data_IF_509762902658
#
_entry.id   IF_509762902658
#
_cell.length_a   1.000
_cell.length_b   1.000
_cell.length_c   1.000
_cell.angle_alpha   90.00
_cell.angle_beta   90.00
_cell.angle_gamma   90.00
#
_symmetry.space_group_name_H-M   'P 1'
#
loop_
_entity.id
_entity.type
_entity.pdbx_description
1 polymer ?
#
# COMPACT_ATOMS: atom_id res chain seq x y z
N UNK A 1 19.31 -27.59 -1.72
CA UNK A 1 18.80 -26.45 -1.93
C UNK A 1 17.92 -26.36 -3.24
N UNK A 2 16.55 -26.06 -3.04
CA UNK A 2 16.14 -25.90 -4.55
C UNK A 2 16.92 -25.12 -5.06
N UNK A 3 16.96 -25.05 -6.70
CA UNK A 3 17.57 -24.52 -8.02
C UNK A 3 16.80 -23.47 -8.15
N UNK A 4 17.19 -22.09 -8.50
CA UNK A 4 17.07 -20.61 -8.60
C UNK A 4 15.99 -20.94 -9.79
N UNK A 5 15.77 -22.08 -10.94
CA UNK A 5 14.67 -22.18 -11.72
C UNK A 5 13.50 -22.82 -11.08
N UNK A 6 13.16 -23.32 -9.93
CA UNK A 6 12.56 -24.04 -8.83
C UNK A 6 11.74 -23.00 -8.21
N UNK A 7 12.52 -22.13 -7.66
CA UNK A 7 11.89 -21.15 -6.60
C UNK A 7 11.52 -19.81 -7.86
N UNK A 8 11.53 -19.83 -9.31
CA UNK A 8 10.73 -18.35 -10.15
C UNK A 8 9.71 -19.60 -10.31
N UNK A 9 9.73 -20.74 -10.86
CA UNK A 9 8.48 -21.73 -11.06
C UNK A 9 7.63 -21.72 -9.54
N UNK A 10 7.84 -21.88 -8.43
CA UNK A 10 7.33 -21.46 -7.12
C UNK A 10 6.23 -20.13 -7.06
N UNK A 11 7.73 -18.80 -7.56
CA UNK A 11 6.79 -17.55 -7.50
C UNK A 11 6.09 -17.45 -8.48
N UNK A 12 5.82 -18.15 -9.78
CA UNK A 12 5.01 -17.19 -10.74
C UNK A 12 3.37 -17.92 -10.13
N UNK A 13 3.64 -19.38 -9.66
CA UNK A 13 2.49 -20.06 -9.35
C UNK A 13 1.39 -19.17 -8.42
N UNK A 14 2.40 -18.66 -7.30
CA UNK A 14 2.18 -17.63 -6.16
C UNK A 14 1.57 -16.28 -7.00
N UNK A 15 2.17 -15.30 -7.97
CA UNK A 15 1.42 -14.61 -8.82
C UNK A 15 0.14 -14.90 -9.43
N UNK A 16 0.17 -16.17 -9.57
CA UNK A 16 -1.34 -16.81 -10.89
C UNK A 16 -2.43 -16.70 -9.31
N UNK A 17 -2.23 -17.46 -8.16
CA UNK A 17 -3.12 -17.40 -7.60
C UNK A 17 -3.75 -16.17 -6.77
N UNK A 18 -2.55 -15.13 -6.59
CA UNK A 18 -2.82 -14.28 -6.29
C UNK A 18 -3.84 -13.40 -7.21
N UNK A 19 -3.41 -13.36 -8.58
CA UNK A 19 -4.23 -12.83 -9.43
C UNK A 19 -5.77 -13.41 -10.13
N UNK A 20 -5.95 -14.65 -9.47
CA UNK A 20 -6.75 -15.42 -9.55
C UNK A 20 -8.49 -15.11 -8.84
N UNK A 21 -7.54 -15.02 -6.99
CA UNK A 21 -7.72 -14.15 -6.39
C UNK A 21 -8.33 -12.97 -6.23
N UNK A 22 -7.99 -11.50 -6.62
CA UNK A 22 -8.38 -10.49 -6.89
C UNK A 22 -9.27 -10.86 -8.45
N UNK A 23 -9.29 -11.32 -9.18
CA UNK A 23 -10.23 -11.35 -10.10
C UNK A 23 -11.65 -11.91 -9.41
N UNK A 24 -11.28 -13.09 -8.60
CA UNK A 24 -12.59 -13.01 -7.64
C UNK A 24 -13.12 -11.63 -6.78
N UNK A 25 -12.81 -11.17 -6.89
CA UNK A 25 -13.74 -9.46 -5.83
C UNK A 25 -12.36 -9.06 -5.17
N UNK A 26 -10.97 -9.78 -4.49
CA UNK A 26 -10.17 -9.82 -3.60
C UNK A 26 -10.67 -10.27 -2.06
N UNK A 27 -12.10 -11.10 -1.90
CA UNK A 27 -12.10 -11.44 -0.24
C UNK A 27 -12.50 -10.62 0.59
N UNK A 28 -12.75 -11.18 1.57
CA UNK A 28 -12.68 -10.20 2.92
C UNK A 28 -11.30 -9.61 3.36
N UNK A 29 -10.40 -9.55 2.40
CA UNK A 29 -9.41 -8.84 2.74
C UNK A 29 -8.82 -7.13 2.96
N UNK A 30 -8.58 -7.38 3.91
CA UNK A 30 -8.20 -5.07 3.85
C UNK A 30 -7.22 -4.74 2.61
N UNK A 31 -7.42 -3.27 3.05
CA UNK A 31 -6.34 -2.83 1.89
C UNK A 31 -4.96 -3.22 2.32
N UNK A 32 -5.08 -3.01 3.59
CA UNK A 32 -3.56 -3.20 4.18
C UNK A 32 -3.06 -4.16 3.81
N UNK A 33 -3.95 -5.70 3.97
CA UNK A 33 -3.69 -7.39 3.86
C UNK A 33 -3.46 -7.04 2.32
N UNK A 34 -3.88 -6.81 1.57
CA UNK A 34 -3.37 -6.95 0.01
C UNK A 34 -2.30 -5.37 -0.25
N UNK A 35 -1.70 -4.50 0.50
CA UNK A 35 -0.67 -4.16 0.19
C UNK A 35 0.67 -4.63 0.61
N UNK A 36 0.27 -5.53 2.26
CA UNK A 36 0.93 -6.13 2.05
C UNK A 36 1.61 -7.88 1.47
N UNK A 37 0.73 -7.73 0.61
CA UNK A 37 0.96 -8.88 0.11
C UNK A 37 1.75 -8.87 -1.45
N UNK A 38 1.29 -8.02 -1.75
CA UNK A 38 1.58 -7.35 -2.98
C UNK A 38 2.87 -6.58 -2.75
N UNK A 39 3.54 -6.15 -1.98
CA UNK A 39 4.96 -6.00 -1.47
C UNK A 39 5.59 -7.38 -1.04
N UNK A 40 5.20 -8.30 -0.51
CA UNK A 40 5.99 -9.49 -0.15
C UNK A 40 5.79 -9.98 -1.62
N UNK A 41 4.98 -10.02 -3.00
CA UNK A 41 5.57 -10.67 -4.03
C UNK A 41 6.20 -9.84 -4.89
N UNK A 42 6.30 -8.00 -4.46
CA UNK A 42 7.35 -7.67 -5.46
C UNK A 42 8.56 -7.59 -4.94
N UNK A 43 8.99 -7.63 -3.29
CA UNK A 43 10.00 -8.78 -3.33
C UNK A 43 11.09 -9.69 -3.76
N UNK A 44 10.11 -10.78 -3.27
CA UNK A 44 10.45 -11.99 -4.23
C UNK A 44 10.72 -11.86 -5.75
N UNK A 45 9.97 -10.99 -6.14
CA UNK A 45 10.58 -11.06 -7.71
C UNK A 45 11.98 -10.07 -8.05
N UNK A 46 12.80 -9.33 -7.10
CA UNK A 46 13.80 -8.55 -6.69
C UNK A 46 14.86 -9.45 -6.49
N UNK A 47 14.41 -10.53 -5.18
CA UNK A 47 15.73 -11.32 -4.86
C UNK A 47 15.17 -13.08 -5.95
N UNK A 48 14.49 -13.32 -5.65
CA UNK A 48 14.57 -14.36 -6.69
C UNK A 48 14.82 -14.45 -8.02
N UNK A 49 14.51 -13.35 -8.72
CA UNK A 49 15.22 -13.47 -10.22
C UNK A 49 16.52 -12.64 -10.24
N UNK A 50 17.22 -13.24 -11.46
CA UNK A 50 18.16 -12.40 -11.95
C UNK A 50 17.88 -11.70 -13.11
N UNK A 51 18.62 -10.20 -12.63
CA UNK A 51 18.78 -9.03 -13.28
C UNK A 51 19.83 -8.48 -13.49
N UNK A 52 20.40 -7.96 -14.47
CA UNK A 52 21.31 -7.46 -14.87
C UNK A 52 21.69 -6.03 -14.02
N UNK A 53 20.57 -4.67 -14.51
CA UNK A 53 20.51 -3.55 -14.15
C UNK A 53 19.04 -3.21 -13.66
N UNK A 54 18.98 -2.13 -13.08
CA UNK A 54 17.74 -1.48 -12.81
C UNK A 54 16.55 -1.36 -14.51
N UNK A 55 17.30 -1.24 -15.46
CA UNK A 55 15.95 -1.65 -16.28
C UNK A 55 15.30 -2.30 -16.35
N UNK A 56 16.00 -3.45 -16.71
CA UNK A 56 15.77 -4.92 -16.66
C UNK A 56 14.69 -5.02 -15.39
N UNK A 57 15.16 -4.72 -14.06
CA UNK A 57 14.30 -5.26 -13.10
C UNK A 57 12.98 -4.41 -12.59
N UNK A 58 12.89 -2.93 -13.43
CA UNK A 58 11.92 -2.41 -13.60
C UNK A 58 10.94 -2.72 -14.53
N UNK A 59 11.75 -3.26 -15.51
CA UNK A 59 10.67 -3.55 -17.01
C UNK A 59 9.78 -5.47 -16.08
N UNK A 60 10.51 -6.23 -15.69
CA UNK A 60 9.85 -6.73 -14.62
C UNK A 60 8.96 -6.95 -13.64
N UNK A 61 9.18 -5.45 -13.25
CA UNK A 61 7.96 -5.03 -11.75
C UNK A 61 6.66 -4.25 -12.89
N UNK A 62 7.13 -4.02 -13.89
CA UNK A 62 5.68 -3.23 -14.80
C UNK A 62 5.43 -3.94 -15.27
N UNK A 63 6.00 -5.53 -16.11
CA UNK A 63 5.06 -6.44 -16.12
C UNK A 63 4.10 -7.56 -15.69
N UNK A 64 5.05 -7.42 -14.03
CA UNK A 64 4.13 -8.57 -13.57
C UNK A 64 3.05 -7.38 -12.66
N UNK A 65 3.49 -6.25 -12.52
CA UNK A 65 2.68 -5.27 -12.21
C UNK A 65 1.17 -4.86 -12.51
N UNK A 66 1.40 -4.97 -14.54
CA UNK A 66 -0.08 -4.41 -15.42
C UNK A 66 -0.46 -5.67 -15.16
N UNK A 67 -0.05 -7.26 -14.93
CA UNK A 67 -0.94 -8.20 -14.90
C UNK A 67 -1.91 -8.33 -13.81
N UNK A 68 -1.26 -7.53 -12.64
CA UNK A 68 -1.88 -7.65 -11.02
C UNK A 68 -2.97 -6.85 -11.04
N UNK A 69 -2.56 -5.60 -11.81
CA UNK A 69 -3.74 -4.08 -11.90
C UNK A 69 -4.65 -4.63 -13.08
N UNK A 70 -4.74 -5.56 -13.92
CA UNK A 70 -5.29 -5.69 -14.75
C UNK A 70 -6.64 -6.39 -14.77
N UNK A 71 -5.95 -7.31 -13.44
CA UNK A 71 -7.01 -8.55 -12.94
C UNK A 71 -8.13 -7.72 -12.26
N UNK A 72 -7.96 -6.61 -11.42
CA UNK A 72 -8.78 -5.88 -10.83
C UNK A 72 -8.53 -4.57 -10.85
N UNK A 73 -8.86 -3.61 -12.02
CA UNK A 73 -8.85 -2.13 -12.16
C UNK A 73 -9.38 -1.38 -10.95
N UNK A 74 -10.28 -1.74 -10.33
CA UNK A 74 -10.86 -0.99 -9.16
C UNK A 74 -10.06 -1.08 -7.77
N UNK A 75 -9.16 -2.01 -7.68
CA UNK A 75 -8.34 -2.34 -7.15
C UNK A 75 -6.99 -1.63 -7.10
N UNK A 76 -6.97 -0.34 -6.84
CA UNK A 76 -5.68 0.89 -6.70
C UNK A 76 -4.79 0.15 -5.78
N UNK A 77 -5.15 -0.11 -4.31
CA UNK A 77 -3.91 -0.47 -3.55
C UNK A 77 -2.50 -1.04 -4.33
N UNK A 78 -3.13 -2.28 -4.91
CA UNK A 78 -1.87 -2.81 -5.68
C UNK A 78 -1.09 -2.01 -7.11
N UNK A 79 -1.80 -1.47 -7.60
CA UNK A 79 -1.08 -0.60 -9.02
C UNK A 79 -0.26 0.89 -8.08
N UNK A 80 -0.91 1.08 -6.90
CA UNK A 80 -0.21 1.94 -6.04
C UNK A 80 1.13 1.62 -5.45
N UNK A 81 1.07 0.52 -5.09
CA UNK A 81 2.54 0.09 -4.56
C UNK A 81 3.26 -0.91 -5.48
N UNK A 82 3.16 -0.85 -6.59
CA UNK A 82 3.79 -1.28 -7.70
C UNK A 82 4.56 0.11 -8.48
N UNK A 83 3.26 1.10 -7.91
CA UNK A 83 4.36 2.66 -8.63
C UNK A 83 5.28 2.83 -7.46
N UNK A 84 4.99 2.55 -5.85
CA UNK A 84 5.82 3.15 -5.31
C UNK A 84 7.17 1.99 -5.10
N UNK A 85 7.34 1.12 -5.16
CA UNK A 85 7.99 -0.07 -5.68
C UNK A 85 9.07 0.66 -6.78
N UNK A 86 8.62 0.98 -7.71
CA UNK A 86 9.29 1.49 -9.35
C UNK A 86 9.72 3.30 -8.81
N UNK A 87 9.05 3.54 -7.89
CA UNK A 87 9.93 4.85 -7.19
C UNK A 87 11.23 4.78 -6.35
N UNK A 88 11.41 3.74 -5.40
CA UNK A 88 12.22 3.30 -4.64
C UNK A 88 13.32 2.70 -5.69
N UNK A 89 12.95 1.91 -7.29
CA UNK A 89 13.91 1.09 -7.54
C UNK A 89 14.64 2.76 -8.25
N UNK A 90 14.07 3.49 -8.48
CA UNK A 90 14.73 4.54 -9.14
C UNK A 90 15.38 5.75 -8.51
N UNK A 91 15.09 5.89 -7.05
CA UNK A 91 15.59 6.72 -6.33
C UNK A 91 16.65 6.10 -5.74
N UNK A 92 16.87 4.74 -5.36
CA UNK A 92 18.19 3.58 -5.00
C UNK A 92 19.05 3.77 -5.77
N UNK A 93 18.57 3.99 -7.37
CA UNK A 93 19.62 3.64 -8.01
C UNK A 93 20.00 5.22 -8.94
N UNK A 94 19.52 6.43 -8.12
CA UNK A 94 19.72 7.96 -8.59
C UNK A 94 20.94 7.86 -7.52
N UNK A 95 20.77 7.15 -6.20
CA UNK A 95 21.67 7.74 -5.20
C UNK A 95 23.27 7.16 -5.36
N UNK A 96 22.81 5.82 -6.17
CA UNK A 96 24.23 5.00 -6.25
C UNK A 96 24.94 5.48 -7.68
N UNK A 97 24.05 5.87 -8.29
CA UNK A 97 24.51 7.02 -9.58
C UNK A 97 25.32 7.94 -9.69
N UNK A 98 25.25 8.79 -8.17
CA UNK A 98 25.69 9.84 -7.53
C UNK A 98 24.91 11.30 -7.97
N UNK A 99 23.65 10.98 -8.47
CA UNK A 99 22.47 11.96 -8.24
C UNK A 99 22.35 12.82 -7.40
N UNK A 100 22.23 14.14 -6.90
CA UNK A 100 22.27 15.06 -5.60
C UNK A 100 21.17 15.72 -5.41
N UNK A 101 20.48 15.13 -4.20
CA UNK A 101 19.35 15.83 -4.09
C UNK A 101 18.97 17.07 -4.69
N UNK A 102 19.78 18.19 -4.43
CA UNK A 102 19.54 19.50 -4.96
C UNK A 102 19.39 19.90 -6.26
N UNK A 103 19.62 18.83 -7.29
CA UNK A 103 18.51 19.03 -8.72
C UNK A 103 17.51 18.86 -8.95
N UNK A 104 16.27 17.91 -8.20
CA UNK A 104 15.36 17.91 -8.07
C UNK A 104 14.63 18.53 -7.53
N UNK A 105 15.10 19.95 -6.88
CA UNK A 105 14.04 21.22 -6.32
C UNK A 105 14.20 22.56 -7.46
N UNK A 106 15.01 22.26 -8.48
CA UNK A 106 14.98 23.54 -9.24
C UNK A 106 14.77 23.39 -10.34
N UNK A 107 13.87 21.99 -11.01
CA UNK A 107 13.91 21.12 -12.27
C UNK A 107 12.67 21.18 -12.94
N UNK A 108 11.66 21.50 -12.04
CA UNK A 108 10.45 21.03 -12.66
C UNK A 108 9.79 21.71 -14.19
N UNK A 109 10.17 22.99 -14.12
CA UNK A 109 9.68 23.72 -15.31
C UNK A 109 10.85 23.62 -16.54
N UNK A 110 12.07 23.60 -16.12
CA UNK A 110 13.26 23.40 -16.70
C UNK A 110 14.09 22.20 -17.29
N UNK A 111 13.25 20.82 -16.57
CA UNK A 111 13.46 19.63 -17.80
C UNK A 111 12.20 19.67 -18.52
N UNK A 112 10.57 20.48 -18.13
CA UNK A 112 9.75 19.70 -18.77
C UNK A 112 10.10 20.63 -20.42
N UNK A 113 11.13 22.07 -20.83
CA UNK A 113 11.46 22.40 -21.63
C UNK A 113 12.80 22.55 -22.28
N UNK A 114 13.45 21.74 -21.21
CA UNK A 114 14.76 21.09 -21.70
C UNK A 114 15.15 19.65 -22.07
N UNK A 115 14.51 19.00 -21.34
CA UNK A 115 14.31 17.07 -21.37
C UNK A 115 13.27 17.16 -22.67
N UNK A 116 14.18 17.13 -23.71
CA UNK A 116 13.42 16.15 -24.96
C UNK A 116 13.94 14.77 -24.78
N UNK A 117 12.87 14.19 -24.24
CA UNK A 117 12.82 12.51 -23.32
C UNK A 117 14.43 12.19 -23.08
N UNK A 118 14.94 12.44 -22.29
CA UNK A 118 16.11 12.28 -21.32
C UNK A 118 15.93 10.85 -20.37
N UNK A 119 15.87 9.73 -21.07
CA UNK A 119 15.68 8.28 -20.70
C UNK A 119 16.87 8.65 -20.00
N UNK A 120 16.56 8.25 -18.42
CA UNK A 120 17.88 7.95 -17.88
C UNK A 120 18.21 6.79 -18.06
N UNK A 121 19.35 6.41 -18.13
CA UNK A 121 19.77 5.13 -18.49
C UNK A 121 20.11 4.20 -17.49
N UNK A 122 19.59 3.59 -17.41
CA UNK A 122 18.82 2.58 -15.94
C UNK A 122 20.19 0.96 -16.63
N UNK A 123 21.62 1.44 -17.09
CA UNK A 123 21.86 0.17 -17.18
C UNK A 123 23.25 -0.21 -16.82
N UNK A 124 23.67 0.56 -16.03
CA UNK A 124 24.50 1.17 -15.55
C UNK A 124 24.41 -0.55 -13.64
N UNK A 125 25.46 -1.22 -13.53
CA UNK A 125 25.11 -2.14 -12.81
C UNK A 125 25.62 -1.53 -11.19
N UNK A 126 25.07 -1.39 -10.02
CA UNK A 126 25.39 -1.60 -8.37
C UNK A 126 25.24 -2.36 -7.82
N UNK A 127 26.67 -3.12 -7.62
CA UNK A 127 26.54 -4.48 -6.18
C UNK A 127 25.64 -3.96 -5.01
N UNK A 128 25.42 -2.82 -4.46
CA UNK A 128 24.83 -2.44 -3.77
C UNK A 128 23.22 -2.25 -3.67
N UNK A 129 23.27 -2.15 -4.96
CA UNK A 129 21.29 -1.50 -5.37
C UNK A 129 20.51 -3.05 -4.77
N UNK A 130 20.47 -4.34 -5.08
CA UNK A 130 20.13 -5.23 -4.59
C UNK A 130 19.46 -5.01 -2.83
N UNK A 131 20.47 -5.22 -2.63
CA UNK A 131 20.48 -5.08 -0.84
C UNK A 131 19.54 -3.64 -0.15
N UNK A 132 20.15 -2.18 -1.27
CA UNK A 132 19.74 -1.33 -0.77
C UNK A 132 17.77 -1.00 -1.23
N UNK A 133 17.13 -1.46 -2.04
CA UNK A 133 15.96 -1.70 -2.51
C UNK A 133 14.92 -2.44 -1.98
N UNK A 134 15.95 -4.11 -1.51
CA UNK A 134 15.28 -4.93 -0.15
C UNK A 134 14.82 -4.09 1.18
N UNK A 135 15.84 -3.53 1.34
CA UNK A 135 16.17 -2.72 2.76
C UNK A 135 14.93 -1.62 2.92
N UNK A 136 14.83 -0.87 1.77
CA UNK A 136 13.80 0.04 1.57
C UNK A 136 12.36 -0.13 1.34
N UNK A 137 12.10 -1.66 0.43
CA UNK A 137 10.43 -2.26 0.78
C UNK A 137 10.68 -2.78 2.24
N UNK A 138 11.65 -4.04 3.06
CA UNK A 138 11.33 -3.65 4.28
C UNK A 138 10.88 -2.56 5.32
N UNK A 139 11.40 -1.62 5.11
CA UNK A 139 10.97 -0.38 6.10
C UNK A 139 9.67 0.34 5.55
N UNK A 140 9.03 -0.26 4.01
CA UNK A 140 7.82 0.39 3.86
C UNK A 140 6.78 -0.54 4.30
N UNK A 141 7.31 -1.64 4.32
CA UNK A 141 6.77 -3.17 4.93
C UNK A 141 6.42 -2.67 6.39
N UNK A 142 6.96 -2.25 7.30
CA UNK A 142 6.87 -1.86 8.78
C UNK A 142 6.14 -0.81 9.02
N UNK A 143 6.32 0.52 8.13
CA UNK A 143 5.79 1.06 7.75
C UNK A 143 4.19 1.13 7.73
N UNK A 144 3.97 0.26 7.08
CA UNK A 144 2.76 -0.09 6.72
C UNK A 144 1.72 -0.99 8.05
N UNK A 145 2.47 -1.54 8.26
CA UNK A 145 1.86 -2.49 9.90
C UNK A 145 1.78 -1.06 10.92
N UNK A 146 2.24 -0.08 11.22
CA UNK A 146 1.93 0.53 11.86
C UNK A 146 1.08 2.13 11.70
N UNK A 147 0.49 1.73 10.44
CA UNK A 147 0.38 3.16 10.15
C UNK A 147 -1.17 3.11 10.46
N UNK A 148 -2.32 2.24 10.77
CA UNK A 148 -3.38 2.19 11.65
C UNK A 148 -3.83 2.49 12.97
N UNK A 149 -2.27 2.35 13.69
CA UNK A 149 -2.26 2.92 15.04
C UNK A 149 -1.44 3.67 15.25
N UNK A 150 -0.60 4.52 14.00
CA UNK A 150 -0.18 6.00 14.12
C UNK A 150 -1.21 7.13 13.72
N UNK A 151 -2.79 6.73 13.03
CA UNK A 151 -3.63 7.25 12.56
C UNK A 151 -4.17 7.51 14.43
N UNK A 152 -4.54 5.83 14.71
CA UNK A 152 -5.42 5.85 15.74
C UNK A 152 -4.80 6.72 17.24
N UNK A 153 -4.04 6.80 17.55
CA UNK A 153 -3.19 7.72 18.46
C UNK A 153 -3.61 9.00 18.21
N UNK A 154 -4.22 9.67 16.86
CA UNK A 154 -4.18 11.29 16.89
C UNK A 154 -5.52 11.49 17.00
N UNK A 155 -6.44 10.23 17.37
CA UNK A 155 -7.88 10.51 17.39
C UNK A 155 -8.10 11.78 19.06
N UNK A 156 -7.49 11.47 19.75
CA UNK A 156 -7.30 12.67 20.99
C UNK A 156 -7.73 14.04 21.20
N UNK A 157 -6.55 14.30 19.54
CA UNK A 157 -6.50 15.51 18.66
C UNK A 157 -7.76 15.61 18.51
N UNK A 158 -8.57 14.90 17.84
CA UNK A 158 -9.90 15.35 17.18
C UNK A 158 -11.05 15.28 17.13
N UNK A 159 -11.39 13.90 18.53
CA UNK A 159 -12.71 13.61 18.39
C UNK A 159 -13.08 14.16 20.02
N UNK A 160 -13.96 15.48 20.81
CA UNK A 160 -14.11 16.06 21.86
C UNK A 160 -15.31 14.91 22.57
N UNK A 161 -15.05 15.72 23.56
CA UNK A 161 -16.61 15.02 24.64
C UNK A 161 -17.96 15.50 23.85
N UNK A 162 -19.23 14.45 23.67
CA UNK A 162 -20.07 14.83 23.92
C UNK A 162 -20.40 15.48 22.10
N UNK A 163 -19.20 15.39 21.20
CA UNK A 163 -19.65 15.76 19.52
C UNK A 163 -20.49 14.61 19.30
N UNK A 164 -21.07 14.68 18.09
CA UNK A 164 -21.64 13.77 17.20
C UNK A 164 -20.86 13.67 15.88
N UNK A 165 -20.35 12.62 15.70
CA UNK A 165 -19.46 11.78 14.64
C UNK A 165 -20.45 11.14 13.54
N UNK A 166 -20.55 11.52 12.29
CA UNK A 166 -21.00 10.76 11.07
C UNK A 166 -19.59 10.07 10.68
N UNK A 167 -20.02 8.35 10.05
CA UNK A 167 -19.40 7.72 9.40
C UNK A 167 -20.07 7.21 8.35
N UNK A 168 -19.36 6.40 7.66
CA UNK A 168 -20.56 5.75 6.30
C UNK A 168 -19.94 4.04 6.04
N UNK A 169 -20.46 3.18 6.27
CA UNK A 169 -19.84 1.89 5.80
C UNK A 169 -19.21 1.16 6.92
N UNK A 170 -18.08 0.25 6.32
CA UNK A 170 -16.83 -0.55 7.71
C UNK A 170 -15.63 -0.32 6.77
N UNK A 171 -14.60 0.42 7.68
CA UNK A 171 -13.55 0.54 7.87
C UNK A 171 -12.82 0.01 9.22
N UNK A 172 -11.80 -0.57 9.39
CA UNK A 172 -11.01 -1.12 10.19
C UNK A 172 -9.80 -0.12 10.61
N UNK A 173 -9.62 1.36 10.02
CA UNK A 173 -9.17 2.63 10.21
C UNK A 173 -9.72 3.40 11.18
N UNK A 174 -10.89 3.50 10.40
CA UNK A 174 -11.88 4.35 11.35
C UNK A 174 -12.03 3.88 12.57
N UNK A 175 -12.91 2.40 12.67
CA UNK A 175 -13.04 1.54 13.80
C UNK A 175 -11.91 1.86 14.83
N UNK A 176 -10.34 1.28 14.47
CA UNK A 176 -9.76 1.83 15.49
C UNK A 176 -9.62 3.24 16.03
N UNK A 177 -9.04 4.08 14.87
CA UNK A 177 -9.43 5.88 15.77
C UNK A 177 -11.27 6.13 16.68
N UNK A 178 -11.56 5.68 16.17
CA UNK A 178 -13.03 5.85 17.10
C UNK A 178 -13.01 5.09 18.66
N UNK A 179 -12.38 3.65 18.47
CA UNK A 179 -12.35 3.41 19.50
C UNK A 179 -11.18 3.76 20.77
N UNK A 180 -9.75 4.08 20.03
CA UNK A 180 -9.09 5.04 20.93
C UNK A 180 -9.27 6.49 21.32
N UNK A 181 -10.18 7.13 20.74
CA UNK A 181 -10.85 8.14 21.35
C UNK A 181 -11.68 7.73 22.79
N UNK A 182 -12.75 7.05 22.26
CA UNK A 182 -13.64 6.21 23.13
C UNK A 182 -12.83 5.85 24.54
N UNK A 183 -11.64 5.46 24.31
CA UNK A 183 -10.94 5.20 25.76
C UNK A 183 -11.27 6.09 26.57
N UNK A 184 -10.81 8.02 26.58
CA UNK A 184 -10.79 9.10 27.12
C UNK A 184 -12.53 9.53 27.34
N UNK A 185 -12.81 9.45 25.89
CA UNK A 185 -14.16 10.49 25.66
C UNK A 185 -15.49 9.85 25.45
N UNK A 186 -16.56 10.50 25.59
CA UNK A 186 -17.52 10.15 25.55
C UNK A 186 -18.34 10.89 24.85
N UNK A 187 -18.50 10.10 23.37
CA UNK A 187 -19.40 11.06 22.02
C UNK A 187 -20.28 10.24 21.30
N UNK A 188 -20.79 10.51 20.45
CA UNK A 188 -21.87 9.62 19.97
C UNK A 188 -21.27 9.19 18.20
N UNK A 189 -21.41 8.76 17.78
CA UNK A 189 -21.40 8.21 16.52
C UNK A 189 -22.95 7.83 15.45
N UNK A 190 -22.71 8.25 14.31
CA UNK A 190 -23.91 8.31 13.75
C UNK A 190 -23.21 7.24 12.54
N UNK A 191 -23.63 5.54 12.34
CA UNK A 191 -23.22 4.74 11.13
C UNK A 191 -24.01 4.99 10.17
N UNK A 192 -24.27 5.79 9.00
CA UNK A 192 -24.64 5.58 8.04
C UNK A 192 -24.45 4.44 7.28
N UNK A 193 -25.56 3.54 7.05
CA UNK A 193 -25.15 2.00 5.95
C UNK A 193 -24.74 2.86 4.15
N UNK A 194 -24.34 1.91 3.61
CA UNK A 194 -23.65 1.47 2.65
C UNK A 194 -24.49 0.34 1.62
N UNK A 195 -26.04 0.92 1.48
CA UNK A 195 -26.61 0.14 0.67
C UNK A 195 -25.85 0.04 -0.89
N UNK A 196 -26.28 -1.11 -1.62
CA UNK A 196 -26.35 -2.05 -1.17
C UNK A 196 -26.29 -3.39 -0.26
N UNK A 197 -24.93 -3.13 0.25
CA UNK A 197 -23.91 -4.14 0.69
C UNK A 197 -24.06 -4.32 2.14
N UNK A 198 -24.69 -3.08 3.07
CA UNK A 198 -25.24 -3.21 4.75
C UNK A 198 -23.59 -3.80 5.46
N UNK A 199 -22.65 -3.30 4.69
CA UNK A 199 -21.38 -3.31 5.66
C UNK A 199 -21.50 -2.57 6.93
N UNK A 200 -22.02 -1.68 7.50
CA UNK A 200 -22.07 -1.12 8.23
C UNK A 200 -22.48 -1.34 9.59
N UNK A 201 -23.43 -2.54 9.31
CA UNK A 201 -23.84 -3.66 10.49
C UNK A 201 -22.85 -3.98 11.06
N UNK A 202 -21.71 -4.52 10.36
CA UNK A 202 -20.08 -4.88 11.03
C UNK A 202 -19.52 -3.95 12.08
N UNK A 203 -19.18 -2.74 11.74
CA UNK A 203 -18.65 -1.56 12.37
C UNK A 203 -19.31 -1.38 13.58
N UNK A 204 -21.29 -1.13 13.50
CA UNK A 204 -22.06 -1.05 14.97
C UNK A 204 -21.60 -2.30 15.68
N UNK A 205 -21.73 -3.47 15.14
CA UNK A 205 -21.58 -4.35 16.16
C UNK A 205 -20.74 -4.49 17.13
N UNK A 206 -19.19 -3.97 16.32
CA UNK A 206 -17.95 -4.14 17.12
C UNK A 206 -17.87 -2.48 17.69
N UNK A 207 -18.29 -1.38 17.67
CA UNK A 207 -18.44 -0.26 18.25
C UNK A 207 -19.58 -0.42 19.70
N UNK A 208 -20.58 -1.24 19.30
CA UNK A 208 -21.62 -1.40 20.65
C UNK A 208 -20.93 -2.04 21.48
N UNK A 209 -19.74 -2.62 21.69
CA UNK A 209 -19.30 -3.34 23.09
C UNK A 209 -17.59 -2.10 23.78
N UNK A 210 -18.11 -1.02 23.14
CA UNK A 210 -17.57 0.39 23.66
C UNK A 210 -18.70 1.25 24.33
N UNK A 211 -18.74 1.10 25.90
CA UNK A 211 -19.49 1.53 26.17
C UNK A 211 -19.62 3.49 26.73
N UNK A 212 -18.85 3.92 26.13
CA UNK A 212 -18.57 5.32 25.96
C UNK A 212 -19.03 5.48 24.61
N UNK A 213 -19.17 5.04 23.53
CA UNK A 213 -19.91 5.12 22.56
C UNK A 213 -21.27 5.09 22.33
N UNK A 214 -22.27 6.13 21.93
CA UNK A 214 -23.57 5.83 21.59
C UNK A 214 -23.93 5.96 20.35
N UNK A 215 -24.48 5.31 20.07
CA UNK A 215 -24.85 4.59 18.20
C UNK A 215 -26.01 5.19 18.37
N UNK A 216 -26.19 5.60 16.83
CA UNK A 216 -27.39 5.89 16.29
C UNK A 216 -27.32 5.68 14.79
N UNK A 217 -27.86 4.43 14.64
CA UNK A 217 -28.26 3.71 13.26
C UNK A 217 -29.38 4.60 12.03
N UNK A 218 -28.95 5.39 11.78
CA UNK A 218 -29.54 5.76 10.45
C UNK A 218 -29.06 4.63 9.00
N UNK A 219 -30.65 4.31 8.93
CA UNK A 219 -31.43 3.63 7.37
C UNK A 219 -31.47 4.78 6.69
N UNK A 220 -30.63 5.04 5.83
CA UNK A 220 -30.57 6.63 4.70
C UNK A 220 -30.59 5.77 3.35
#
# INVERSE_FOLDING_TARGET
MPSAAAKGSELSGRIEGFVETLKRGGGQRSSEDMARETLGLLRRLITDHRWSNAGELMELIRREGKRMTTAQPSETTVGNMVRRVLKIIREEYGRLHGRTDESDQQESLHKLLTSGGLSEDFSFHYAPLKSNIVEAINELLVELEGTTENIAAQALEHIHSNEVIMTIGYSRTVEAFLKEAARKRKFHVIVAECAPFCQAVALTTVLRHCQALRLLLNVL
#
